data_IF_102938043769
#
_entry.id   IF_102938043769
#
_cell.length_a   1.000
_cell.length_b   1.000
_cell.length_c   1.000
_cell.angle_alpha   90.00
_cell.angle_beta   90.00
_cell.angle_gamma   90.00
#
_symmetry.space_group_name_H-M   'P 1'
#
loop_
_entity.id
_entity.type
_entity.pdbx_description
1 polymer ?
#
# COMPACT_ATOMS: atom_id res chain seq x y z
N UNK A 1 11.72 -7.85 2.41
CA UNK A 1 11.24 -7.12 3.44
C UNK A 1 10.97 -8.20 4.97
N UNK A 2 9.86 -9.19 4.53
CA UNK A 2 9.36 -9.90 5.74
C UNK A 2 10.51 -11.08 6.56
N UNK A 3 12.10 -11.51 5.97
CA UNK A 3 12.95 -11.74 6.48
C UNK A 3 13.31 -11.10 7.86
N UNK A 4 13.77 -9.95 7.48
CA UNK A 4 14.57 -8.70 8.32
C UNK A 4 13.47 -8.05 8.99
N UNK A 5 12.14 -8.28 9.37
CA UNK A 5 11.28 -7.16 9.67
C UNK A 5 11.51 -7.55 11.15
N UNK A 6 11.72 -8.56 11.76
CA UNK A 6 11.87 -8.73 13.17
C UNK A 6 13.02 -8.95 13.89
N UNK A 7 13.90 -8.78 12.92
CA UNK A 7 15.69 -8.99 13.36
C UNK A 7 16.43 -7.57 14.10
N UNK A 8 15.38 -6.58 14.05
CA UNK A 8 16.46 -5.57 14.28
C UNK A 8 16.54 -4.75 13.06
N UNK A 9 17.09 -3.32 13.42
CA UNK A 9 17.50 -2.39 12.39
C UNK A 9 18.69 -3.02 11.35
N UNK A 10 19.81 -3.15 12.37
CA UNK A 10 21.02 -3.00 12.12
C UNK A 10 21.06 -4.64 11.37
N UNK A 11 20.37 -5.65 11.56
CA UNK A 11 20.02 -7.08 10.97
C UNK A 11 19.39 -7.00 9.56
N UNK A 12 18.41 -6.22 9.49
CA UNK A 12 17.15 -5.50 8.73
C UNK A 12 18.28 -5.58 7.16
N UNK A 13 19.01 -4.36 7.65
CA UNK A 13 19.88 -4.17 6.42
C UNK A 13 20.92 -4.44 5.75
N UNK A 14 21.31 -6.19 7.01
CA UNK A 14 21.67 -6.81 6.28
C UNK A 14 21.14 -8.41 5.65
N UNK A 15 20.03 -8.46 5.74
CA UNK A 15 19.18 -9.36 5.13
C UNK A 15 18.45 -8.57 3.96
N UNK A 16 18.51 -7.26 3.66
CA UNK A 16 17.80 -6.52 2.25
C UNK A 16 19.15 -6.63 1.26
N UNK A 17 20.27 -6.92 1.53
CA UNK A 17 21.47 -7.01 0.90
C UNK A 17 21.75 -8.24 0.65
N UNK A 18 21.20 -9.43 1.04
CA UNK A 18 21.29 -10.67 0.61
C UNK A 18 20.22 -11.35 -0.24
N UNK A 19 20.83 -11.63 -1.33
CA UNK A 19 20.04 -11.81 -2.76
C UNK A 19 18.82 -13.12 -2.80
N UNK A 20 18.76 -14.05 -1.71
CA UNK A 20 18.53 -15.09 -1.49
C UNK A 20 16.96 -14.41 -0.76
N UNK A 21 16.03 -15.09 -0.83
CA UNK A 21 14.84 -15.13 -0.04
C UNK A 21 14.70 -15.99 1.17
N UNK A 22 14.01 -15.69 2.13
CA UNK A 22 14.45 -16.27 3.53
C UNK A 22 12.80 -17.18 3.16
N UNK A 23 12.70 -18.14 4.22
CA UNK A 23 11.75 -18.48 4.37
C UNK A 23 10.25 -18.32 4.68
N UNK A 24 10.49 -16.96 5.52
CA UNK A 24 9.63 -16.30 6.17
C UNK A 24 9.00 -14.81 4.66
N UNK A 25 10.15 -14.48 3.76
CA UNK A 25 9.76 -13.82 2.51
C UNK A 25 8.74 -14.87 1.90
N UNK A 26 9.15 -15.97 1.24
CA UNK A 26 8.32 -17.32 0.90
C UNK A 26 6.72 -17.53 0.90
N UNK A 27 7.08 -17.89 2.45
CA UNK A 27 5.70 -17.73 2.82
C UNK A 27 4.75 -16.18 2.99
N UNK A 28 5.00 -14.68 3.18
CA UNK A 28 4.58 -14.16 3.04
C UNK A 28 4.12 -13.92 1.79
N UNK A 29 4.81 -14.20 0.97
CA UNK A 29 4.79 -13.87 -0.84
C UNK A 29 3.36 -14.92 -0.88
N UNK A 30 3.15 -15.96 -0.80
CA UNK A 30 2.42 -17.19 -0.52
C UNK A 30 0.84 -16.70 -0.23
N UNK A 31 1.03 -16.53 1.49
CA UNK A 31 -0.16 -15.94 2.17
C UNK A 31 -0.80 -14.72 1.54
N UNK A 32 0.39 -13.38 1.21
CA UNK A 32 -0.38 -12.62 0.51
C UNK A 32 -1.11 -12.93 -0.86
N UNK A 33 -0.55 -13.62 -1.72
CA UNK A 33 -0.97 -13.72 -3.11
C UNK A 33 -2.55 -14.31 -2.61
N UNK A 34 -2.32 -15.50 -2.18
CA UNK A 34 -3.92 -16.63 -1.19
C UNK A 34 -4.97 -15.52 -1.02
N UNK A 35 -4.56 -14.89 -0.26
CA UNK A 35 -5.69 -13.67 0.52
C UNK A 35 -5.90 -12.91 -0.33
N UNK A 36 -5.23 -12.18 -1.37
CA UNK A 36 -5.71 -11.50 -2.11
C UNK A 36 -7.15 -12.00 -3.64
N UNK A 37 -5.83 -13.47 -4.30
CA UNK A 37 -6.86 -14.01 -4.60
C UNK A 37 -8.36 -14.67 -4.50
N UNK A 38 -8.28 -14.87 -3.34
CA UNK A 38 -9.54 -15.43 -2.33
C UNK A 38 -10.86 -13.73 -1.98
N UNK A 39 -9.92 -12.96 -2.27
CA UNK A 39 -10.42 -11.56 -1.53
C UNK A 39 -11.47 -11.06 -3.04
N UNK A 40 -10.44 -11.00 -4.52
CA UNK A 40 -10.71 -11.16 -5.52
C UNK A 40 -11.98 -11.78 -6.06
N UNK A 41 -11.88 -13.13 -5.87
CA UNK A 41 -13.22 -14.08 -6.08
C UNK A 41 -14.20 -13.82 -5.00
N UNK A 42 -14.35 -13.23 -3.66
CA UNK A 42 -15.40 -12.96 -2.88
C UNK A 42 -16.13 -11.75 -3.46
N UNK A 43 -15.39 -10.92 -3.94
CA UNK A 43 -15.38 -9.47 -4.12
C UNK A 43 -16.46 -9.75 -5.89
N UNK A 44 -16.05 -10.62 -6.36
CA UNK A 44 -17.53 -10.67 -7.86
C UNK A 44 -16.90 -9.72 -8.19
N UNK A 45 -18.52 -9.03 -9.06
CA UNK A 45 -18.74 -8.04 -10.01
C UNK A 45 -18.42 -6.66 -9.22
N UNK A 46 -18.40 -6.68 -7.96
CA UNK A 46 -17.67 -5.40 -7.31
C UNK A 46 -16.56 -4.86 -7.67
N UNK A 47 -15.48 -5.94 -8.69
CA UNK A 47 -14.20 -5.56 -8.61
C UNK A 47 -13.74 -4.41 -9.23
N UNK A 48 -14.92 -3.93 -10.51
CA UNK A 48 -14.91 -2.19 -11.15
C UNK A 48 -14.54 -1.02 -10.40
N UNK A 49 -14.91 -1.41 -9.40
CA UNK A 49 -14.99 -0.04 -8.62
C UNK A 49 -14.20 -0.44 -7.28
N UNK A 50 -13.88 -1.40 -6.84
CA UNK A 50 -13.10 -1.72 -5.60
C UNK A 50 -11.45 -1.27 -5.91
N UNK A 51 -11.42 -2.12 -6.98
CA UNK A 51 -10.17 -2.44 -7.58
C UNK A 51 -9.44 -1.10 -7.64
N UNK A 52 -10.03 -0.13 -8.53
CA UNK A 52 -9.36 1.26 -8.74
C UNK A 52 -9.22 1.90 -7.24
N UNK A 53 -10.12 1.88 -6.53
CA UNK A 53 -10.03 2.80 -5.19
C UNK A 53 -8.84 2.12 -4.12
N UNK A 54 -8.60 0.99 -3.76
CA UNK A 54 -7.74 -0.14 -3.52
C UNK A 54 -6.39 0.13 -4.09
N UNK A 55 -6.21 0.37 -5.25
CA UNK A 55 -4.69 0.69 -5.72
C UNK A 55 -4.47 1.97 -5.81
N UNK A 56 -5.56 2.83 -5.78
CA UNK A 56 -5.11 4.20 -5.44
C UNK A 56 -4.45 4.58 -3.75
N UNK A 57 -5.03 3.99 -2.83
CA UNK A 57 -4.88 3.39 -1.55
C UNK A 57 -3.09 3.25 -1.69
N UNK A 58 -3.13 2.34 -2.04
CA UNK A 58 -1.42 1.45 -2.11
C UNK A 58 -0.53 2.59 -3.03
N UNK A 59 -0.96 3.63 -3.95
CA UNK A 59 0.33 4.19 -4.53
C UNK A 59 0.30 5.57 -3.25
N UNK A 60 -1.06 6.40 -2.53
CA UNK A 60 -0.83 6.87 -1.06
C UNK A 60 0.06 6.58 -0.46
N UNK A 61 -0.18 5.14 -0.04
CA UNK A 61 0.74 4.80 0.76
C UNK A 61 2.54 4.72 0.78
N UNK A 62 3.24 4.77 -0.75
CA UNK A 62 4.16 5.33 -0.52
C UNK A 62 4.21 6.61 -0.37
N UNK A 63 3.50 7.98 -0.91
CA UNK A 63 4.05 8.77 -0.96
C UNK A 63 4.06 9.46 0.80
N UNK A 64 3.14 8.99 1.39
CA UNK A 64 3.08 8.90 3.01
C UNK A 64 4.10 8.27 3.77
N UNK A 65 4.87 6.89 3.00
CA UNK A 65 6.01 6.58 3.08
C UNK A 65 7.81 7.26 2.69
N UNK A 66 7.04 7.76 2.01
CA UNK A 66 8.74 8.69 1.41
C UNK A 66 8.62 10.17 2.48
N UNK A 67 7.19 10.76 2.37
CA UNK A 67 7.32 11.79 3.18
C UNK A 67 7.85 11.83 4.82
N UNK A 68 7.33 11.02 5.08
CA UNK A 68 7.70 10.56 6.75
C UNK A 68 8.92 9.90 6.75
N UNK A 69 9.64 9.10 6.16
CA UNK A 69 10.89 8.78 6.63
C UNK A 69 12.22 9.27 5.77
N UNK A 70 12.95 8.98 6.04
CA UNK A 70 14.50 9.24 5.36
C UNK A 70 14.73 8.21 4.36
N UNK A 71 15.62 8.33 3.47
CA UNK A 71 15.50 6.90 2.78
C UNK A 71 17.37 6.70 3.47
N UNK A 72 17.27 4.93 3.15
CA UNK A 72 18.63 4.36 3.52
C UNK A 72 19.64 4.91 2.91
N UNK A 73 20.41 5.77 3.60
CA UNK A 73 21.79 5.95 2.93
C UNK A 73 23.02 5.12 1.95
N UNK A 74 22.36 4.27 1.06
CA UNK A 74 23.43 3.29 0.41
C UNK A 74 24.46 4.41 0.05
N UNK A 75 25.74 4.42 0.20
CA UNK A 75 26.76 4.58 -0.56
C UNK A 75 26.88 4.50 -2.12
N UNK A 76 25.92 3.77 -2.82
CA UNK A 76 25.53 3.73 -4.45
C UNK A 76 25.08 4.80 -4.40
N UNK A 77 25.02 5.48 -5.94
CA UNK A 77 24.58 6.73 -6.86
C UNK A 77 23.32 5.75 -7.19
N UNK A 78 22.78 5.26 -6.65
CA UNK A 78 21.58 4.91 -6.87
C UNK A 78 20.28 5.98 -6.80
N UNK A 79 19.60 5.90 -7.93
CA UNK A 79 18.31 7.25 -7.99
C UNK A 79 17.82 7.03 -7.02
N UNK A 80 17.52 7.99 -6.04
CA UNK A 80 16.91 8.64 -5.22
C UNK A 80 15.59 9.39 -5.12
N UNK A 81 14.55 8.75 -4.93
CA UNK A 81 13.27 9.59 -5.21
C UNK A 81 13.29 10.81 -4.69
N UNK A 82 13.78 10.85 -3.22
CA UNK A 82 14.00 12.17 -2.52
C UNK A 82 14.82 13.40 -3.55
N UNK A 83 15.49 13.34 -4.15
CA UNK A 83 16.13 14.23 -4.95
C UNK A 83 15.38 14.93 -6.17
N UNK A 84 14.32 14.30 -6.08
CA UNK A 84 13.10 14.55 -6.73
C UNK A 84 11.52 15.32 -6.34
N UNK A 85 11.60 14.40 -4.93
CA UNK A 85 10.55 14.56 -4.03
C UNK A 85 10.20 16.35 -4.16
N UNK A 86 8.70 16.78 -4.64
CA UNK A 86 8.38 18.25 -4.02
C UNK A 86 7.50 18.11 -2.89
N UNK A 87 7.47 17.34 -2.18
CA UNK A 87 6.60 17.04 -0.96
C UNK A 87 5.02 16.53 -1.25
N UNK A 88 4.40 16.28 -0.23
CA UNK A 88 3.52 15.30 -0.09
C UNK A 88 2.34 16.08 -1.32
N UNK A 89 2.36 17.13 -1.04
CA UNK A 89 0.81 18.24 -1.34
C UNK A 89 0.84 18.51 -2.89
N UNK A 90 2.16 18.68 -3.47
CA UNK A 90 2.60 18.48 -4.74
C UNK A 90 2.51 17.22 -5.49
N UNK A 91 3.07 16.24 -4.86
CA UNK A 91 2.55 14.45 -5.59
C UNK A 91 1.44 13.86 -5.31
N UNK A 92 0.55 14.74 -4.94
CA UNK A 92 -0.35 13.91 -4.37
C UNK A 92 -1.95 14.94 -5.17
N UNK A 93 -1.50 15.65 -5.77
CA UNK A 93 -2.49 16.42 -6.63
C UNK A 93 -3.57 15.68 -7.52
N UNK A 94 -1.97 15.26 -8.59
CA UNK A 94 -2.72 14.76 -9.62
C UNK A 94 -3.66 13.19 -8.92
N UNK A 95 -3.21 12.09 -7.73
CA UNK A 95 -4.08 11.44 -6.72
C UNK A 95 -5.25 11.80 -6.66
N UNK A 96 -5.38 12.91 -6.05
CA UNK A 96 -6.51 13.28 -5.79
C UNK A 96 -7.29 13.72 -6.76
N UNK A 97 -7.42 14.11 -8.34
CA UNK A 97 -8.04 14.14 -9.39
C UNK A 97 -8.22 13.04 -9.39
N UNK A 98 -7.65 11.75 -9.69
CA UNK A 98 -8.09 10.82 -9.96
C UNK A 98 -9.06 10.36 -9.09
N UNK A 99 -9.07 10.32 -7.91
CA UNK A 99 -9.80 9.22 -6.73
C UNK A 99 -11.06 10.26 -6.97
N UNK A 100 -10.83 11.57 -7.14
CA UNK A 100 -12.58 12.08 -6.89
C UNK A 100 -13.68 11.95 -8.52
N UNK A 101 -12.22 11.87 -9.51
CA UNK A 101 -13.22 11.19 -10.91
C UNK A 101 -13.74 10.05 -10.36
N UNK A 102 -13.15 9.14 -10.12
CA UNK A 102 -13.31 7.51 -9.34
C UNK A 102 -14.45 7.38 -8.95
N UNK A 103 -14.53 8.47 -7.70
CA UNK A 103 -15.71 8.82 -6.83
C UNK A 103 -16.81 9.15 -7.31
N UNK A 104 -16.61 10.56 -8.29
CA UNK A 104 -17.83 11.04 -8.80
C UNK A 104 -18.44 10.10 -10.12
N UNK A 105 -17.23 9.29 -10.76
CA UNK A 105 -18.23 8.02 -11.46
C UNK A 105 -19.32 7.31 -10.41
N UNK A 106 -18.53 6.49 -9.34
CA UNK A 106 -19.41 5.62 -8.73
C UNK A 106 -20.80 6.47 -8.19
N UNK A 107 -20.80 7.51 -7.77
CA UNK A 107 -21.65 8.37 -7.15
C UNK A 107 -23.05 8.20 -8.62
N UNK A 108 -22.13 8.43 -9.58
CA UNK A 108 -23.21 8.51 -10.81
C UNK A 108 -24.09 7.58 -11.42
N UNK A 109 -23.31 6.05 -11.20
CA UNK A 109 -23.69 5.01 -11.67
C UNK A 109 -24.11 4.02 -10.52
N UNK A 110 -23.68 4.31 -9.39
CA UNK A 110 -24.38 3.50 -7.86
C UNK A 110 -26.19 3.89 -7.45
N UNK A 111 -26.84 2.81 -7.92
CA UNK A 111 -28.35 3.29 -8.12
C UNK A 111 -28.89 2.86 -6.28
N UNK A 112 -28.30 2.32 -5.84
CA UNK A 112 -28.31 1.81 -4.34
C UNK A 112 -27.81 3.04 -3.24
N UNK A 113 -28.71 3.79 -2.36
CA UNK A 113 -27.90 4.28 -0.82
C UNK A 113 -26.59 3.28 -0.41
N UNK A 114 -27.07 2.05 -0.14
CA UNK A 114 -25.99 1.00 0.37
C UNK A 114 -24.75 0.78 -0.66
N UNK A 115 -24.68 0.89 -1.89
CA UNK A 115 -23.68 0.86 -2.39
C UNK A 115 -22.42 2.51 -2.43
N UNK A 116 -23.17 3.48 -2.00
CA UNK A 116 -22.90 5.06 -1.16
C UNK A 116 -21.83 4.48 -0.39
N UNK A 117 -23.13 3.94 0.44
CA UNK A 117 -22.04 3.87 1.73
C UNK A 117 -21.25 2.48 2.01
N UNK A 118 -21.12 1.57 1.48
CA UNK A 118 -19.64 1.06 1.09
C UNK A 118 -18.63 1.56 0.18
N UNK A 119 -18.69 2.02 -0.56
CA UNK A 119 -18.22 3.23 -1.18
C UNK A 119 -17.26 3.94 -0.31
N UNK A 120 -18.10 4.93 0.68
CA UNK A 120 -17.53 5.61 1.53
C UNK A 120 -16.92 5.07 2.67
N UNK A 121 -17.07 3.89 3.09
CA UNK A 121 -16.65 2.89 4.24
C UNK A 121 -15.33 2.73 3.50
N UNK A 122 -15.04 2.10 2.09
CA UNK A 122 -14.08 1.92 1.24
C UNK A 122 -13.02 2.48 1.53
N UNK A 123 -13.32 3.91 1.37
CA UNK A 123 -12.43 5.20 1.20
C UNK A 123 -11.79 6.03 2.54
N UNK A 124 -12.47 5.36 3.90
CA UNK A 124 -12.14 5.54 4.96
C UNK A 124 -11.15 4.55 5.37
N UNK A 125 -11.40 3.36 5.28
CA UNK A 125 -10.66 1.72 5.64
C UNK A 125 -9.34 2.30 4.52
N UNK A 126 -9.17 2.49 3.31
CA UNK A 126 -8.26 2.76 2.67
C UNK A 126 -7.39 4.00 3.23
N UNK A 127 -7.69 5.21 3.63
CA UNK A 127 -7.21 6.33 4.60
C UNK A 127 -6.32 5.18 5.48
N UNK A 128 -7.03 5.07 6.06
CA UNK A 128 -7.05 4.47 7.61
C UNK A 128 -5.12 3.56 7.39
N UNK A 129 -5.36 2.99 6.10
CA UNK A 129 -4.43 1.51 6.00
C UNK A 129 -3.44 2.07 5.30
N UNK A 130 -3.78 3.06 4.48
CA UNK A 130 -2.72 3.89 3.81
C UNK A 130 -1.40 4.57 4.76
N UNK A 131 -2.18 5.31 5.95
CA UNK A 131 -1.32 6.09 6.54
C UNK A 131 -1.05 5.08 7.74
N UNK A 132 -1.69 3.81 8.04
CA UNK A 132 -0.80 3.11 9.74
C UNK A 132 -0.19 2.28 8.81
N UNK A 133 0.08 1.80 7.42
CA UNK A 133 1.38 0.98 7.05
C UNK A 133 2.95 0.94 6.92
N UNK A 134 2.72 2.11 6.22
CA UNK A 134 4.08 2.89 5.67
C UNK A 134 4.40 2.91 7.53
N UNK A 135 3.75 3.73 8.41
CA UNK A 135 4.35 4.31 9.66
C UNK A 135 4.82 2.92 10.07
N UNK A 136 3.95 2.01 10.54
CA UNK A 136 4.50 0.80 10.98
C UNK A 136 5.44 0.10 10.31
N UNK A 137 6.38 0.06 9.04
CA UNK A 137 7.47 -0.24 7.94
C UNK A 137 8.14 0.66 8.70
N UNK A 138 7.75 2.04 8.70
CA UNK A 138 8.86 2.87 8.51
C UNK A 138 9.74 2.96 10.30
N UNK A 139 9.17 2.52 11.19
CA UNK A 139 9.21 2.19 12.52
C UNK A 139 10.02 0.83 12.45
N UNK A 140 9.90 0.11 12.00
CA UNK A 140 10.20 -1.35 11.82
C UNK A 140 11.52 -1.31 11.28
N UNK A 141 11.78 -0.42 10.27
CA UNK A 141 13.02 -1.07 9.52
C UNK A 141 13.66 0.14 9.56
N UNK A 142 13.23 1.25 9.85
CA UNK A 142 14.09 2.23 10.13
C UNK A 142 13.97 3.81 9.22
N UNK A 143 14.07 3.34 8.00
CA UNK A 143 14.21 3.87 6.88
C UNK A 143 13.49 3.48 5.66
N UNK A 144 13.28 4.15 4.50
CA UNK A 144 12.95 3.85 3.23
C UNK A 144 14.16 3.64 1.98
N UNK A 145 12.96 2.68 1.34
CA UNK A 145 14.00 2.38 -0.02
C UNK A 145 12.58 1.61 -1.00
N UNK A 146 13.05 1.13 -2.05
CA UNK A 146 11.84 0.25 -3.48
C UNK A 146 11.89 -0.80 -2.37
N UNK A 147 12.35 -1.82 -1.76
CA UNK A 147 11.91 -2.95 -1.39
C UNK A 147 10.42 -2.45 -0.33
N UNK A 148 10.89 -1.81 0.61
CA UNK A 148 9.83 -1.28 1.48
C UNK A 148 8.66 -0.63 0.99
N UNK A 149 9.34 -0.01 -0.16
CA UNK A 149 7.84 1.10 -0.67
C UNK A 149 7.03 -0.25 -1.14
N UNK A 150 7.49 -0.83 -1.97
CA UNK A 150 6.93 -2.15 -2.51
C UNK A 150 5.65 -3.24 -1.66
N UNK A 151 6.74 -3.31 -0.43
CA UNK A 151 6.02 -4.04 0.87
C UNK A 151 4.72 -3.27 1.23
N UNK A 152 4.85 -1.70 1.13
CA UNK A 152 4.07 -0.58 1.76
C UNK A 152 3.07 -0.73 1.04
N UNK A 153 2.87 -0.89 -0.38
CA UNK A 153 1.63 -1.19 -1.41
C UNK A 153 0.89 -2.06 -1.21
N UNK A 154 1.41 -3.44 -1.30
CA UNK A 154 1.10 -4.75 -1.10
C UNK A 154 0.57 -4.86 -0.28
N UNK A 155 0.90 -4.75 1.14
CA UNK A 155 0.25 -5.22 2.02
C UNK A 155 -1.13 -4.01 2.58
N UNK A 156 -0.64 -2.52 1.96
CA UNK A 156 -1.95 -1.69 1.98
C UNK A 156 -3.51 -2.33 0.85
N UNK A 157 -2.82 -2.60 -0.35
CA UNK A 157 -4.07 -3.44 -1.24
C UNK A 157 -4.40 -4.50 -0.56
N UNK A 158 -3.56 -5.37 -0.15
CA UNK A 158 -4.10 -6.89 0.58
C UNK A 158 -5.45 -6.64 1.43
N UNK A 159 -4.60 -5.54 2.87
CA UNK A 159 -5.72 -5.25 3.91
C UNK A 159 -6.80 -5.00 3.15
N UNK A 160 -7.05 -3.71 2.42
CA UNK A 160 -7.90 -3.21 2.37
C UNK A 160 -8.91 -3.95 1.61
N UNK A 161 -8.26 -4.87 0.19
CA UNK A 161 -9.22 -5.83 -0.73
C UNK A 161 -9.43 -6.89 0.64
N UNK A 162 -9.22 -7.52 1.76
CA UNK A 162 -9.31 -8.98 2.53
C UNK A 162 -10.33 -8.30 3.55
N UNK A 163 -10.59 -6.52 3.99
CA UNK A 163 -11.21 -6.24 4.71
C UNK A 163 -12.80 -5.62 3.85
N UNK A 164 -12.58 -5.75 2.97
CA UNK A 164 -13.64 -5.22 1.73
C UNK A 164 -14.27 -6.22 1.77
N UNK A 165 -13.78 -7.53 1.42
CA UNK A 165 -14.22 -8.92 0.70
C UNK A 165 -14.79 -9.69 2.19
N UNK A 166 -14.47 -9.58 3.25
CA UNK A 166 -15.29 -10.07 4.85
C UNK A 166 -16.18 -9.24 5.16
N UNK A 167 -15.97 -7.95 5.23
CA UNK A 167 -17.40 -6.75 6.25
C UNK A 167 -18.15 -6.29 4.98
N UNK A 168 -18.11 -6.23 3.76
CA UNK A 168 -19.11 -5.79 2.90
C UNK A 168 -19.60 -6.41 2.03
#
# INVERSE_FOLDING_TARGET
>A
TFDGLYAGKDKFIKAMKDSRVGAFGVQAIILITLIQLASLMKIGDEIFYVLPICLFWGRVSILIYVDKFKYFNYKRKSFSHQKYWRGLNKESQLSIIILALVVTYNLIVGDSYFFIFKSLLLLIIGFLFAWRIPIFLGHKTGGVNGDTCGASIVLTETVILFIYAIAL
#
